data_IF_837654546824
#
_entry.id   IF_837654546824
#
_cell.length_a   1.000
_cell.length_b   1.000
_cell.length_c   1.000
_cell.angle_alpha   90.00
_cell.angle_beta   90.00
_cell.angle_gamma   90.00
#
_symmetry.space_group_name_H-M   'P 1'
#
loop_
_entity.id
_entity.type
_entity.pdbx_description
1 polymer ?
#
# COMPACT_ATOMS: atom_id res chain seq x y z
N UNK A 1 11.61 -15.41 -12.02
CA UNK A 1 12.36 -14.49 -10.79
C UNK A 1 11.29 -13.51 -10.25
N UNK A 2 11.13 -14.07 -8.92
CA UNK A 2 10.28 -13.35 -8.09
C UNK A 2 10.97 -11.43 -7.85
N UNK A 3 10.37 -10.70 -8.19
CA UNK A 3 11.10 -9.10 -8.07
C UNK A 3 11.31 -8.81 -6.28
N UNK A 4 10.77 -9.91 -5.32
CA UNK A 4 10.28 -9.60 -4.29
C UNK A 4 9.55 -9.24 -3.72
N UNK A 5 9.32 -8.57 -2.72
CA UNK A 5 7.98 -8.21 -1.92
C UNK A 5 8.06 -6.96 -1.00
N UNK A 6 7.07 -5.99 -1.50
CA UNK A 6 6.98 -5.06 -0.93
C UNK A 6 6.51 -4.98 0.69
N UNK A 7 6.95 -4.26 1.81
CA UNK A 7 5.82 -3.88 2.82
C UNK A 7 5.71 -3.04 2.75
N UNK A 8 3.98 -2.49 2.80
CA UNK A 8 3.26 -1.28 3.16
C UNK A 8 2.78 -0.86 4.25
N UNK A 9 2.73 0.21 4.81
CA UNK A 9 2.24 0.39 6.27
C UNK A 9 1.94 1.80 6.18
N UNK A 10 0.37 1.82 6.59
CA UNK A 10 -0.46 3.33 6.61
C UNK A 10 0.13 4.11 7.60
N UNK A 11 0.19 4.93 7.60
CA UNK A 11 0.46 6.20 8.13
C UNK A 11 -0.54 7.09 8.51
N UNK A 12 -1.35 7.03 7.74
CA UNK A 12 -2.67 8.09 7.94
C UNK A 12 -3.30 7.66 7.40
N UNK A 13 -4.75 8.17 8.34
CA UNK A 13 -5.99 7.76 7.76
C UNK A 13 -6.83 8.19 6.61
N UNK A 14 -7.47 7.69 5.65
CA UNK A 14 -8.50 7.70 4.59
C UNK A 14 -10.03 8.63 5.12
N UNK A 15 -9.86 8.89 6.20
CA UNK A 15 -11.01 9.29 6.81
C UNK A 15 -10.93 10.50 6.07
N UNK A 16 -12.04 10.94 5.14
CA UNK A 16 -12.20 12.35 4.55
C UNK A 16 -11.56 12.55 2.90
N UNK A 17 -11.10 11.65 2.78
CA UNK A 17 -10.26 10.84 1.50
C UNK A 17 -11.18 10.58 0.30
N UNK A 18 -10.58 10.89 -0.87
CA UNK A 18 -11.60 10.61 -1.55
C UNK A 18 -12.29 8.91 -2.01
N UNK A 19 -13.16 8.62 -2.60
CA UNK A 19 -13.42 7.04 -2.25
C UNK A 19 -12.70 6.20 -3.11
N UNK A 20 -11.74 6.73 -4.81
CA UNK A 20 -10.97 6.30 -5.03
C UNK A 20 -9.44 5.71 -4.35
N UNK A 21 -9.20 6.54 -3.67
CA UNK A 21 -8.13 6.36 -2.27
C UNK A 21 -8.22 5.90 -1.41
N UNK A 22 -9.64 5.28 -1.13
CA UNK A 22 -9.87 4.41 -0.05
C UNK A 22 -10.11 2.73 -0.63
N UNK A 23 -10.38 3.11 -1.68
CA UNK A 23 -10.70 1.68 -2.52
C UNK A 23 -8.84 1.24 -2.58
N UNK A 24 -8.18 1.74 -3.12
CA UNK A 24 -6.67 1.54 -3.35
C UNK A 24 -5.97 0.93 -1.81
N UNK A 25 -6.38 1.59 -0.77
CA UNK A 25 -5.98 1.00 0.63
C UNK A 25 -6.48 0.12 0.95
N UNK A 26 -7.72 -0.10 0.52
CA UNK A 26 -8.85 -0.99 1.09
C UNK A 26 -7.91 -2.43 0.10
N UNK A 27 -7.98 -1.86 -0.84
CA UNK A 27 -7.51 -3.02 -1.95
C UNK A 27 -6.42 -3.84 -1.24
N UNK A 28 -5.19 -2.79 -0.85
CA UNK A 28 -4.23 -3.50 -0.34
C UNK A 28 -3.91 -3.97 0.48
N UNK A 29 -5.08 -4.02 1.82
CA UNK A 29 -5.42 -4.91 2.73
C UNK A 29 -4.77 -4.30 3.87
N UNK A 30 -4.76 -3.11 3.66
CA UNK A 30 -4.75 -2.08 4.85
C UNK A 30 -6.13 -1.45 5.32
N UNK A 31 -5.97 -1.75 6.89
CA UNK A 31 -7.24 -1.95 7.46
C UNK A 31 -7.08 -0.09 8.66
N UNK A 32 -5.97 0.88 8.32
CA UNK A 32 -6.25 1.67 9.55
C UNK A 32 -4.77 2.44 9.54
N UNK A 33 -4.34 3.19 10.43
CA UNK A 33 -2.86 3.39 10.67
C UNK A 33 -2.65 2.55 11.65
N UNK A 34 -1.32 2.16 11.21
CA UNK A 34 -0.39 1.65 11.89
C UNK A 34 -0.30 0.15 11.02
N UNK A 35 -1.42 -0.52 10.45
CA UNK A 35 -1.58 -1.37 9.47
C UNK A 35 -0.51 -1.34 8.74
N UNK A 36 -0.51 -2.74 8.75
CA UNK A 36 1.15 -3.60 7.39
C UNK A 36 0.56 -4.52 6.78
N UNK A 37 1.45 -4.33 5.58
CA UNK A 37 0.76 -5.68 4.45
C UNK A 37 2.07 -5.85 3.99
N UNK A 38 2.13 -6.79 3.46
CA UNK A 38 3.56 -7.42 2.53
C UNK A 38 2.80 -8.22 1.19
N UNK A 39 3.19 -7.22 0.21
CA UNK A 39 2.32 -7.58 -1.47
C UNK A 39 3.72 -7.21 -2.20
N UNK A 40 3.19 -7.99 -3.46
CA UNK A 40 4.17 -8.65 -4.44
C UNK A 40 4.66 -7.65 -5.02
N UNK A 41 6.18 -7.39 -5.24
CA UNK A 41 6.53 -6.08 -6.45
C UNK A 41 6.19 -6.49 -7.90
N UNK A 42 4.88 -6.17 -8.14
CA UNK A 42 4.57 -6.51 -9.52
C UNK A 42 3.70 -4.98 -9.92
N UNK A 43 4.06 -4.49 -11.51
CA UNK A 43 3.38 -3.25 -11.98
C UNK A 43 2.03 -2.98 -11.07
N UNK A 44 1.20 -3.93 -11.26
CA UNK A 44 -0.50 -3.69 -10.59
C UNK A 44 -0.52 -3.17 -9.13
N UNK A 45 0.57 -3.66 -8.10
CA UNK A 45 0.63 -3.22 -6.74
C UNK A 45 1.66 -2.20 -6.64
N UNK A 46 2.15 -1.78 -7.49
CA UNK A 46 3.40 -0.72 -7.28
C UNK A 46 2.38 0.81 -7.99
N UNK A 47 1.48 0.42 -8.76
CA UNK A 47 0.10 1.67 -9.30
C UNK A 47 -0.18 1.99 -8.48
N UNK A 48 -0.96 1.17 -7.84
CA UNK A 48 -1.47 0.99 -6.20
C UNK A 48 -0.78 2.17 -5.65
N UNK A 49 0.36 1.58 -4.80
CA UNK A 49 1.13 1.96 -4.62
C UNK A 49 1.61 3.40 -3.96
N UNK A 50 1.80 3.56 -5.45
CA UNK A 50 2.31 5.45 -5.77
C UNK A 50 0.65 6.15 -5.82
N UNK A 51 -0.48 5.74 -6.16
CA UNK A 51 -1.78 6.99 -6.01
C UNK A 51 -1.68 6.94 -4.46
N UNK A 52 -1.02 6.33 -3.52
CA UNK A 52 -1.56 6.59 -1.72
C UNK A 52 -0.29 6.61 -1.08
N UNK A 53 1.30 6.99 -1.98
CA UNK A 53 2.15 7.22 -1.24
C UNK A 53 2.43 8.89 0.13
N UNK A 54 1.02 9.51 -0.37
CA UNK A 54 1.07 10.39 0.88
C UNK A 54 0.57 10.11 2.06
N UNK A 55 0.15 8.66 2.17
CA UNK A 55 -0.51 7.78 3.05
C UNK A 55 0.12 6.67 3.46
N UNK A 56 1.06 6.60 2.88
CA UNK A 56 2.27 5.00 3.28
C UNK A 56 3.33 5.08 3.11
N UNK A 57 3.82 4.70 4.01
CA UNK A 57 5.51 3.80 3.60
C UNK A 57 5.33 2.65 3.21
N UNK A 58 6.51 2.60 2.25
CA UNK A 58 6.84 1.68 1.41
C UNK A 58 8.01 0.85 1.60
N UNK A 59 8.61 -0.22 1.81
CA UNK A 59 10.04 -0.46 1.77
C UNK A 59 10.03 -1.56 1.32
N UNK A 60 10.91 -1.84 0.67
CA UNK A 60 11.44 -3.43 -0.33
C UNK A 60 11.77 -4.55 0.79
N UNK A 61 11.36 -5.47 0.78
CA UNK A 61 11.53 -7.12 1.36
C UNK A 61 11.70 -7.69 0.43
N UNK A 62 13.39 -8.29 0.73
CA UNK A 62 13.81 -9.70 -0.20
C UNK A 62 12.92 -10.73 0.02
N UNK A 63 12.71 -11.38 -0.51
CA UNK A 63 12.09 -12.97 -0.40
C UNK A 63 13.37 -13.58 -0.62
#
# INVERSE_FOLDING_TARGET
>A
MSAGKLEVRQLRSVIGRTHPTRRIVKGLGLRGPGSSVVVDNTPSFRGMIKKVLHLVEVQEKKS
#
